data_IF_034168770915
#
_entry.id   IF_034168770915
#
_cell.length_a   1.000
_cell.length_b   1.000
_cell.length_c   1.000
_cell.angle_alpha   90.00
_cell.angle_beta   90.00
_cell.angle_gamma   90.00
#
_symmetry.space_group_name_H-M   'P 1'
#
loop_
_entity.id
_entity.type
_entity.pdbx_description
1 polymer ?
#
# COMPACT_ATOMS: atom_id res chain seq x y z
N UNK A 1 17.32 -35.19 0.88
CA UNK A 1 17.14 -35.52 1.83
C UNK A 1 15.80 -34.56 2.74
N UNK A 2 14.71 -35.54 3.30
CA UNK A 2 13.92 -35.30 4.21
C UNK A 2 12.84 -34.10 4.49
N UNK A 3 11.56 -34.49 3.93
CA UNK A 3 10.18 -34.02 4.02
C UNK A 3 9.91 -33.22 5.46
N UNK A 4 9.59 -32.25 5.38
CA UNK A 4 8.63 -32.12 6.87
C UNK A 4 7.35 -31.05 6.76
N UNK A 5 6.34 -31.73 6.38
CA UNK A 5 4.76 -31.30 6.33
C UNK A 5 4.26 -31.00 7.36
N UNK A 6 4.08 -29.54 7.85
CA UNK A 6 3.57 -28.51 8.61
C UNK A 6 1.83 -29.08 8.50
N UNK A 7 1.67 -29.46 9.72
CA UNK A 7 0.16 -29.63 10.08
C UNK A 7 0.11 -28.23 10.64
N UNK A 8 -1.14 -27.59 10.11
CA UNK A 8 -1.58 -26.62 11.29
C UNK A 8 -2.53 -26.87 11.51
N UNK A 9 -2.90 -27.76 12.96
CA UNK A 9 -4.11 -27.62 13.95
C UNK A 9 -5.17 -26.51 13.74
N UNK A 10 -6.25 -27.49 13.42
CA UNK A 10 -7.57 -26.61 13.67
C UNK A 10 -8.02 -26.07 14.86
N UNK A 11 -7.72 -25.10 15.62
CA UNK A 11 -8.53 -24.11 16.75
C UNK A 11 -9.48 -23.61 16.77
N UNK A 12 -10.64 -24.20 16.62
CA UNK A 12 -12.31 -23.59 16.47
C UNK A 12 -12.10 -22.56 17.79
N UNK A 13 -11.34 -20.96 17.90
CA UNK A 13 -12.17 -20.10 18.33
C UNK A 13 -13.22 -19.41 18.06
N UNK A 14 -14.66 -19.77 18.83
CA UNK A 14 -15.71 -18.61 18.40
C UNK A 14 -15.12 -17.36 19.02
N UNK A 15 -14.90 -16.48 17.86
CA UNK A 15 -14.80 -15.04 18.30
C UNK A 15 -16.37 -14.31 17.81
N UNK A 16 -16.71 -13.76 18.36
CA UNK A 16 -17.78 -13.02 18.39
C UNK A 16 -17.36 -11.79 17.13
N UNK A 17 -18.05 -11.90 16.15
CA UNK A 17 -17.66 -10.82 15.16
C UNK A 17 -18.58 -9.45 15.41
N UNK A 18 -17.02 -8.92 15.93
CA UNK A 18 -16.63 -7.35 15.76
C UNK A 18 -16.74 -7.95 13.92
N UNK A 19 -17.59 -6.59 13.61
CA UNK A 19 -17.33 -6.45 12.35
C UNK A 19 -16.57 -5.38 11.69
N UNK A 20 -15.47 -6.14 11.72
CA UNK A 20 -14.26 -5.25 11.28
C UNK A 20 -14.53 -5.40 9.74
N UNK A 21 -15.40 -5.26 8.93
CA UNK A 21 -15.86 -4.97 7.65
C UNK A 21 -13.87 -4.41 7.75
N UNK A 22 -12.95 -5.26 7.33
CA UNK A 22 -11.94 -5.09 6.24
C UNK A 22 -12.89 -4.15 4.75
N UNK A 23 -13.26 -3.28 5.45
CA UNK A 23 -13.93 -2.38 3.78
C UNK A 23 -12.65 -1.95 2.92
N UNK A 24 -11.85 -3.20 2.39
CA UNK A 24 -11.25 -2.47 1.52
C UNK A 24 -11.29 -1.56 0.27
N UNK A 25 -10.26 -0.60 0.67
CA UNK A 25 -10.07 0.75 0.01
C UNK A 25 -10.36 0.83 -1.73
N UNK A 26 -11.77 0.03 -1.88
CA UNK A 26 -11.82 0.47 -3.30
C UNK A 26 -12.32 1.58 -3.55
N UNK A 27 -12.51 1.73 -5.50
CA UNK A 27 -12.42 2.80 -6.08
C UNK A 27 -12.72 4.14 -5.57
N UNK A 28 -14.20 3.71 -5.29
CA UNK A 28 -15.34 4.97 -4.77
C UNK A 28 -14.71 5.32 -3.28
N UNK A 29 -14.45 4.37 -2.71
CA UNK A 29 -13.51 5.28 -1.24
C UNK A 29 -12.64 6.27 -1.86
N UNK A 30 -11.38 5.70 -2.41
CA UNK A 30 -10.72 6.31 -2.91
C UNK A 30 -11.08 7.86 -3.38
N UNK A 31 -11.95 7.88 -4.22
CA UNK A 31 -12.28 9.07 -5.05
C UNK A 31 -13.63 10.29 -3.98
N UNK A 32 -14.05 9.18 -2.92
CA UNK A 32 -14.69 10.23 -1.92
C UNK A 32 -13.49 10.77 -1.00
N UNK A 33 -12.43 10.63 -0.56
CA UNK A 33 -11.18 10.88 0.16
C UNK A 33 -10.92 11.73 -0.91
N UNK A 34 -10.32 12.07 -2.03
CA UNK A 34 -9.95 12.31 -3.00
C UNK A 34 -11.06 13.93 -3.09
N UNK A 35 -12.16 13.89 -3.49
CA UNK A 35 -12.98 14.71 -2.74
C UNK A 35 -12.97 15.45 -1.81
N UNK A 36 -13.49 15.21 -0.42
CA UNK A 36 -13.27 15.68 0.82
C UNK A 36 -11.87 16.24 0.95
N UNK A 37 -11.12 16.33 0.07
CA UNK A 37 -9.53 16.51 0.93
C UNK A 37 -8.80 16.20 1.58
N UNK A 38 -9.16 14.25 1.87
CA UNK A 38 -8.71 13.82 2.72
C UNK A 38 -7.39 13.16 2.60
N UNK A 39 -7.12 13.16 1.22
CA UNK A 39 -5.99 12.32 0.62
C UNK A 39 -4.98 13.85 -0.59
N UNK A 40 -4.13 13.49 -0.88
CA UNK A 40 -3.64 14.07 -2.06
C UNK A 40 -4.20 13.88 -3.21
N UNK A 41 -4.50 14.79 -4.43
CA UNK A 41 -4.43 14.32 -5.67
C UNK A 41 -3.34 12.66 -6.14
N UNK A 42 -4.14 11.88 -6.65
CA UNK A 42 -2.95 10.28 -7.44
C UNK A 42 -1.62 10.93 -8.32
N UNK A 43 -1.82 12.04 -8.44
CA UNK A 43 -0.86 12.77 -10.19
C UNK A 43 0.43 13.06 -8.42
N UNK A 44 -0.29 13.86 -7.74
CA UNK A 44 0.92 14.47 -6.44
C UNK A 44 1.37 13.23 -6.06
N UNK A 45 1.07 12.42 -5.82
CA UNK A 45 1.57 11.11 -4.54
C UNK A 45 2.27 10.32 -5.95
N UNK A 46 2.07 10.06 -7.06
CA UNK A 46 2.87 9.62 -7.92
C UNK A 46 3.74 10.01 -8.42
N UNK A 47 4.14 11.52 -8.30
CA UNK A 47 5.06 12.86 -8.74
C UNK A 47 6.10 12.42 -7.96
N UNK A 48 5.77 12.51 -6.01
CA UNK A 48 6.17 12.39 -5.19
C UNK A 48 7.12 11.04 -4.83
N UNK A 49 6.64 10.08 -5.13
CA UNK A 49 7.33 8.65 -5.42
C UNK A 49 8.72 8.68 -6.03
N UNK A 50 7.89 8.94 -7.76
CA UNK A 50 8.97 8.95 -8.46
C UNK A 50 10.00 10.20 -8.57
N UNK A 51 10.12 11.60 -8.00
CA UNK A 51 11.41 12.11 -7.31
C UNK A 51 12.02 11.28 -6.49
N UNK A 52 11.75 9.86 -5.57
CA UNK A 52 12.94 9.11 -5.68
C UNK A 52 13.90 8.56 -5.82
N UNK A 53 13.08 8.23 -7.20
CA UNK A 53 13.80 7.36 -8.34
C UNK A 53 13.85 7.94 -9.71
N UNK A 54 14.21 9.04 -10.15
CA UNK A 54 14.06 9.52 -11.23
C UNK A 54 14.26 8.81 -12.10
N UNK A 55 13.52 9.00 -13.70
CA UNK A 55 13.42 7.98 -14.27
C UNK A 55 12.74 6.56 -14.24
N UNK A 56 12.21 6.27 -13.24
CA UNK A 56 11.59 5.00 -13.33
C UNK A 56 10.16 5.31 -13.72
N UNK A 57 9.59 3.95 -13.70
CA UNK A 57 8.24 3.68 -14.01
C UNK A 57 7.65 3.19 -12.83
N UNK A 58 6.18 3.61 -12.66
CA UNK A 58 4.97 3.06 -11.55
C UNK A 58 4.46 1.93 -12.49
N UNK A 59 4.24 0.86 -11.64
CA UNK A 59 3.95 -0.20 -12.23
C UNK A 59 2.66 -0.71 -11.39
N UNK A 60 2.37 -0.28 -10.07
CA UNK A 60 1.53 -0.58 -9.74
C UNK A 60 1.06 0.52 -7.95
N UNK A 61 -0.13 0.81 -8.09
CA UNK A 61 -0.53 1.85 -6.95
C UNK A 61 -1.69 1.31 -5.97
N UNK A 62 -1.46 1.69 -4.92
CA UNK A 62 -2.33 1.16 -3.96
C UNK A 62 -2.86 2.41 -3.08
N UNK A 63 -3.88 2.52 -2.62
CA UNK A 63 -4.10 3.40 -1.07
C UNK A 63 -5.07 1.79 -0.25
N UNK A 64 -4.02 2.47 0.78
CA UNK A 64 -4.51 1.73 2.43
C UNK A 64 -4.78 2.34 3.49
N UNK A 65 -5.50 1.97 4.60
CA UNK A 65 -5.85 2.70 5.38
C UNK A 65 -5.53 1.73 6.57
N UNK A 66 -4.03 2.16 7.67
CA UNK A 66 -3.45 1.32 8.40
C UNK A 66 -3.57 2.28 9.81
N UNK A 67 -4.18 2.01 10.56
CA UNK A 67 -4.33 2.37 12.24
C UNK A 67 -5.05 4.22 12.14
N UNK A 68 -5.69 4.06 11.09
CA UNK A 68 -6.25 5.89 11.09
C UNK A 68 -5.56 6.78 9.86
N UNK A 69 -4.45 5.74 9.52
CA UNK A 69 -4.30 6.95 8.37
C UNK A 69 -4.28 6.61 7.17
N UNK A 70 -4.19 6.96 6.41
CA UNK A 70 -4.25 6.28 4.63
C UNK A 70 -2.80 6.82 4.22
N UNK A 71 -2.76 5.36 3.91
CA UNK A 71 -0.68 4.80 2.87
C UNK A 71 -1.14 4.82 1.44
N UNK A 72 -0.56 5.88 0.81
CA UNK A 72 -0.30 4.98 -0.44
C UNK A 72 0.89 4.90 -0.80
N UNK A 73 0.92 3.67 -1.35
CA UNK A 73 1.85 2.69 -1.69
C UNK A 73 1.98 2.61 -3.34
N UNK A 74 3.37 2.93 -3.73
CA UNK A 74 3.55 2.88 -5.16
C UNK A 74 4.98 1.74 -5.42
N UNK A 75 4.82 1.26 -6.31
CA UNK A 75 5.88 0.31 -6.67
C UNK A 75 6.42 0.86 -8.07
N UNK A 76 7.32 0.83 -8.31
CA UNK A 76 8.15 1.66 -9.10
C UNK A 76 9.38 0.98 -9.66
N UNK A 77 9.98 0.65 -10.82
CA UNK A 77 11.00 0.26 -11.43
C UNK A 77 11.79 1.21 -12.55
N UNK A 78 12.95 1.09 -11.66
CA UNK A 78 14.31 1.82 -12.30
C UNK A 78 14.57 1.33 -13.58
N UNK A 79 15.61 2.26 -14.15
CA UNK A 79 16.19 1.86 -15.27
C UNK A 79 16.98 0.99 -15.32
N UNK A 80 16.98 0.61 -14.24
CA UNK A 80 18.12 -0.89 -13.75
C UNK A 80 17.16 -2.20 -13.68
N UNK A 81 15.95 -2.15 -13.93
CA UNK A 81 14.88 -3.21 -13.58
C UNK A 81 14.70 -3.40 -12.16
N UNK A 82 15.73 -2.67 -10.98
CA UNK A 82 15.37 -2.83 -9.82
C UNK A 82 14.00 -2.81 -9.51
N UNK A 83 13.39 -2.94 -8.42
CA UNK A 83 11.81 -2.42 -7.99
C UNK A 83 11.94 -1.80 -6.59
N UNK A 84 11.08 -0.48 -6.44
CA UNK A 84 10.62 -0.14 -5.39
C UNK A 84 9.88 -0.04 -4.77
N UNK A 85 9.48 -0.18 -3.56
CA UNK A 85 8.54 0.16 -2.33
C UNK A 85 8.12 1.54 -2.11
N UNK A 86 7.64 2.37 -2.14
CA UNK A 86 7.49 3.69 -1.84
C UNK A 86 6.09 3.87 -1.03
N UNK A 87 6.25 3.98 0.05
CA UNK A 87 5.01 4.05 1.17
C UNK A 87 4.96 5.99 1.23
N UNK A 88 3.93 6.46 0.89
CA UNK A 88 3.50 7.87 0.93
C UNK A 88 2.76 8.22 2.42
N UNK A 89 2.46 8.76 3.04
CA UNK A 89 0.85 9.65 3.75
C UNK A 89 0.56 10.18 2.89
N UNK A 90 -0.84 9.49 2.68
CA UNK A 90 -1.83 10.03 1.52
C UNK A 90 -2.04 11.78 1.61
N UNK A 91 -2.18 12.11 3.11
CA UNK A 91 -2.44 13.55 3.24
C UNK A 91 -1.60 14.34 2.65
N UNK A 92 -0.55 14.41 3.25
CA UNK A 92 0.64 15.29 3.11
C UNK A 92 1.61 14.87 1.84
N UNK A 93 1.54 13.52 1.36
CA UNK A 93 2.57 13.34 0.75
C UNK A 93 4.12 12.81 1.00
N UNK A 94 4.31 12.97 2.35
CA UNK A 94 5.62 12.30 3.01
C UNK A 94 6.10 11.20 3.08
N UNK A 95 6.83 10.87 2.31
CA UNK A 95 7.73 9.58 2.00
C UNK A 95 7.87 8.48 3.71
N UNK A 96 6.96 8.05 4.16
CA UNK A 96 7.11 6.98 5.00
C UNK A 96 8.23 5.51 5.10
N UNK A 97 8.05 5.18 3.27
CA UNK A 97 9.01 3.65 3.75
C UNK A 97 9.66 3.94 2.24
N UNK A 98 11.03 3.90 1.73
CA UNK A 98 11.86 3.98 0.74
C UNK A 98 12.21 2.79 0.64
N UNK A 99 11.77 1.74 -0.01
CA UNK A 99 12.60 0.16 -0.15
C UNK A 99 12.78 -0.38 -1.18
N UNK A 100 13.79 -0.89 -1.60
CA UNK A 100 14.50 -1.71 -2.75
C UNK A 100 13.84 -3.34 -2.10
N UNK A 101 13.07 -3.59 -3.55
CA UNK A 101 12.88 -5.38 -3.24
C UNK A 101 13.96 -5.81 -4.23
N UNK A 102 14.28 -7.31 -3.32
CA UNK A 102 15.06 -8.02 -4.08
C UNK A 102 14.97 -9.40 -4.52
#
# INVERSE_FOLDING_TARGET
MKTLTTLFATALLAATATLAQADDLGPDKAMQLLKAGTIQPFETLNAAAQAKHPGSTIHETELEEEYGRYIYQVELRDAQGVKWDVHLDAANGQVLKDHQDD
#
